data_IF_597723626063
#
_entry.id   IF_597723626063
#
_cell.length_a   1.000
_cell.length_b   1.000
_cell.length_c   1.000
_cell.angle_alpha   90.00
_cell.angle_beta   90.00
_cell.angle_gamma   90.00
#
_symmetry.space_group_name_H-M   'P 1'
#
loop_
_entity.id
_entity.type
_entity.pdbx_description
1 polymer ?
#
# COMPACT_ATOMS: atom_id res chain seq x y z
N UNK A 1 -3.20 -15.75 -0.10
CA UNK A 1 -1.91 -15.66 0.58
C UNK A 1 -1.60 -17.20 0.14
N UNK A 2 -1.98 -17.61 1.69
CA UNK A 2 -1.62 -19.42 1.63
C UNK A 2 -2.33 -19.92 0.46
N UNK A 3 -2.83 -19.40 0.38
CA UNK A 3 -3.73 -19.91 -1.46
C UNK A 3 -2.50 -20.08 -3.05
N UNK A 4 -2.16 -19.09 -2.02
CA UNK A 4 -0.50 -18.65 -3.32
C UNK A 4 0.18 -18.95 -2.76
N UNK A 5 1.00 -20.01 -2.08
CA UNK A 5 1.68 -20.68 -1.53
C UNK A 5 2.86 -20.34 -0.90
N UNK A 6 2.19 -18.96 0.03
CA UNK A 6 2.87 -18.05 0.89
C UNK A 6 2.65 -18.96 2.69
N UNK A 7 3.65 -19.33 3.12
CA UNK A 7 3.61 -19.69 4.49
C UNK A 7 3.36 -17.87 5.38
N UNK A 8 2.46 -18.01 6.40
CA UNK A 8 2.21 -17.16 7.42
C UNK A 8 3.15 -17.18 8.25
N UNK A 9 3.82 -16.19 8.84
CA UNK A 9 4.81 -15.68 10.30
C UNK A 9 4.17 -15.31 11.70
N UNK A 10 4.68 -15.66 12.38
CA UNK A 10 4.02 -14.74 13.75
C UNK A 10 5.17 -13.77 13.97
N UNK A 11 4.61 -11.94 14.11
CA UNK A 11 5.47 -11.12 14.15
C UNK A 11 6.16 -11.31 15.11
N UNK A 12 7.69 -10.67 15.20
CA UNK A 12 8.69 -10.72 15.71
C UNK A 12 9.79 -10.52 14.89
N UNK A 13 9.72 -11.35 13.83
CA UNK A 13 10.81 -11.45 13.03
C UNK A 13 10.68 -10.98 11.75
N UNK A 14 12.10 -10.87 10.62
CA UNK A 14 11.32 -10.94 9.09
C UNK A 14 11.13 -12.23 8.41
N UNK A 15 10.33 -11.94 7.22
CA UNK A 15 9.73 -13.10 6.70
C UNK A 15 11.29 -13.80 5.81
N UNK A 16 11.22 -15.34 5.67
CA UNK A 16 12.16 -15.79 4.96
C UNK A 16 11.57 -16.25 3.42
N UNK A 17 12.36 -16.49 2.63
CA UNK A 17 11.46 -16.71 1.24
C UNK A 17 10.39 -17.25 1.13
N UNK A 18 9.58 -17.31 0.65
CA UNK A 18 7.90 -17.88 0.83
C UNK A 18 7.21 -17.56 1.79
N UNK A 19 7.39 -16.86 2.61
CA UNK A 19 6.85 -16.50 3.86
C UNK A 19 6.00 -14.85 4.06
N UNK A 20 5.56 -14.71 4.86
CA UNK A 20 5.05 -13.18 4.84
C UNK A 20 4.47 -13.18 6.27
N UNK A 21 4.55 -11.92 6.82
CA UNK A 21 3.96 -11.59 8.38
C UNK A 21 3.22 -10.15 8.06
N UNK A 22 2.35 -10.02 8.96
CA UNK A 22 1.86 -8.68 9.42
C UNK A 22 2.54 -7.62 9.81
N UNK A 23 2.45 -6.36 9.38
CA UNK A 23 3.27 -5.06 9.83
C UNK A 23 2.66 -4.63 11.53
N UNK A 24 3.50 -4.43 12.18
CA UNK A 24 2.83 -3.83 13.60
C UNK A 24 2.47 -2.85 13.64
N UNK A 25 3.04 -1.60 12.68
CA UNK A 25 2.05 -0.23 12.90
C UNK A 25 1.16 -0.26 11.15
N UNK A 26 1.29 -0.80 10.55
CA UNK A 26 0.36 -0.62 9.44
C UNK A 26 -1.07 -1.85 9.30
N UNK A 27 -1.86 -1.95 10.04
CA UNK A 27 -2.56 -3.36 10.28
C UNK A 27 -3.36 -3.52 8.94
N UNK A 28 -3.30 -2.99 8.03
CA UNK A 28 -3.37 -4.14 6.61
C UNK A 28 -2.50 -4.01 5.39
N UNK A 29 -1.14 -3.84 6.08
CA UNK A 29 0.31 -4.28 5.24
C UNK A 29 0.81 -5.58 5.50
N UNK A 30 1.25 -6.39 4.20
CA UNK A 30 2.35 -7.32 4.81
C UNK A 30 3.60 -7.05 4.46
N UNK A 31 4.02 -8.10 4.95
CA UNK A 31 5.53 -7.86 5.04
C UNK A 31 6.32 -8.59 3.65
N UNK A 32 6.76 -9.45 3.43
CA UNK A 32 7.39 -10.13 2.50
C UNK A 32 8.75 -10.06 2.39
N UNK A 33 9.42 -11.39 1.87
CA UNK A 33 11.22 -11.67 1.57
C UNK A 33 11.18 -10.98 0.37
N UNK A 34 12.01 -10.01 0.24
CA UNK A 34 12.96 -9.34 -1.08
C UNK A 34 13.12 -10.46 -2.25
N UNK A 35 13.03 -11.86 -2.17
CA UNK A 35 13.42 -13.07 -3.14
C UNK A 35 12.22 -12.79 -3.69
N UNK A 36 11.07 -12.38 -3.19
CA UNK A 36 9.93 -12.77 -3.44
C UNK A 36 8.95 -11.82 -4.46
N UNK A 37 9.31 -10.73 -4.34
CA UNK A 37 8.93 -9.69 -4.96
C UNK A 37 8.32 -9.92 -7.04
N UNK A 38 9.52 -10.78 -7.35
CA UNK A 38 9.26 -10.89 -8.90
C UNK A 38 8.06 -12.20 -9.00
N UNK A 39 8.23 -13.03 -7.92
CA UNK A 39 6.72 -13.61 -7.84
C UNK A 39 5.56 -13.22 -7.43
N UNK A 40 5.66 -12.19 -6.70
CA UNK A 40 4.28 -11.61 -6.10
C UNK A 40 3.34 -10.64 -7.12
N UNK A 41 4.96 -10.10 -7.95
CA UNK A 41 3.84 -9.48 -9.14
C UNK A 41 3.40 -10.07 -10.14
N UNK A 42 3.80 -11.21 -10.51
CA UNK A 42 2.95 -12.06 -11.24
C UNK A 42 1.78 -13.00 -11.15
N UNK A 43 1.52 -12.65 -9.39
CA UNK A 43 0.80 -13.47 -8.70
C UNK A 43 -0.61 -12.74 -9.16
N UNK A 44 -1.81 -14.01 -9.07
CA UNK A 44 -3.20 -13.53 -9.19
C UNK A 44 -3.89 -12.34 -8.15
N UNK A 45 -3.21 -12.42 -7.63
CA UNK A 45 -3.89 -11.18 -6.26
C UNK A 45 -3.27 -10.06 -6.21
N UNK A 46 -1.87 -9.86 -7.01
CA UNK A 46 -1.53 -8.66 -7.39
C UNK A 46 -2.03 -8.02 -8.87
N UNK A 47 -2.27 -8.90 -9.76
CA UNK A 47 -2.98 -8.67 -11.14
C UNK A 47 -4.13 -8.54 -10.88
N UNK A 48 -5.08 -8.94 -10.28
CA UNK A 48 -6.27 -8.52 -10.14
C UNK A 48 -6.74 -7.37 -8.60
N UNK A 49 -5.15 -6.80 -8.75
CA UNK A 49 -5.40 -5.87 -7.69
C UNK A 49 -5.92 -5.73 -5.94
N UNK A 50 -5.82 -6.89 -6.08
CA UNK A 50 -6.38 -7.14 -4.69
C UNK A 50 -5.14 -7.24 -3.77
N UNK A 51 -3.66 -7.12 -4.07
CA UNK A 51 -3.15 -6.62 -3.41
C UNK A 51 -1.73 -5.98 -4.37
N UNK A 52 -1.33 -4.53 -3.37
CA UNK A 52 -0.35 -3.60 -4.10
C UNK A 52 0.42 -3.56 -3.29
N UNK A 53 1.78 -3.72 -4.46
CA UNK A 53 3.03 -3.90 -3.73
C UNK A 53 3.55 -1.93 -3.75
N UNK A 54 3.58 -1.52 -2.21
CA UNK A 54 4.03 -0.04 -1.54
C UNK A 54 5.37 -0.61 -0.51
N UNK A 55 6.51 0.48 -1.01
CA UNK A 55 7.32 0.88 0.46
C UNK A 55 6.68 0.72 1.54
N UNK A 56 6.95 0.48 2.76
CA UNK A 56 6.60 0.24 3.71
C UNK A 56 6.35 1.85 5.00
N UNK A 57 7.30 3.05 4.12
CA UNK A 57 7.77 4.06 4.54
C UNK A 57 6.18 4.80 3.89
N UNK A 58 5.90 4.76 3.43
CA UNK A 58 4.78 5.41 2.04
C UNK A 58 3.56 4.59 3.09
N UNK A 59 3.66 3.22 3.34
CA UNK A 59 2.43 2.52 4.38
C UNK A 59 1.78 3.44 5.63
N UNK A 60 3.51 3.68 5.70
CA UNK A 60 3.41 4.15 6.99
C UNK A 60 3.05 6.01 7.32
N UNK A 61 3.22 6.62 5.99
CA UNK A 61 3.21 8.10 5.80
C UNK A 61 1.30 8.09 5.93
N UNK A 62 0.61 6.74 5.02
CA UNK A 62 -0.30 7.34 5.09
C UNK A 62 -1.41 6.51 6.24
N UNK A 63 -0.91 5.91 6.83
CA UNK A 63 -1.45 5.61 8.16
C UNK A 63 -1.62 6.93 9.41
N UNK A 64 -0.38 7.28 9.48
CA UNK A 64 0.23 8.83 10.11
C UNK A 64 -0.70 9.79 9.79
N UNK A 65 -0.96 10.14 8.27
CA UNK A 65 -2.12 11.15 7.83
C UNK A 65 -3.52 10.92 8.76
N UNK A 66 -3.75 9.71 8.36
CA UNK A 66 -5.24 8.91 8.83
C UNK A 66 -5.68 9.23 9.97
N UNK A 67 -4.79 9.08 11.07
CA UNK A 67 -4.55 9.41 12.11
C UNK A 67 -4.86 11.04 12.63
N UNK A 68 -4.71 12.15 11.70
CA UNK A 68 -4.99 13.37 11.90
C UNK A 68 -6.67 13.67 10.62
N UNK A 69 -6.89 13.00 9.89
CA UNK A 69 -7.70 13.49 9.30
C UNK A 69 -9.15 13.14 10.27
N UNK A 70 -10.38 14.19 10.03
CA UNK A 70 -11.73 14.02 10.58
C UNK A 70 -12.68 13.87 9.74
N UNK A 71 -13.76 13.58 10.29
CA UNK A 71 -15.27 13.65 9.17
C UNK A 71 -15.42 14.97 8.28
N UNK A 72 -15.90 14.92 6.65
CA UNK A 72 -15.36 15.70 6.14
C UNK A 72 -14.67 16.62 5.82
N UNK A 73 -13.35 16.25 5.89
CA UNK A 73 -11.89 17.11 5.62
C UNK A 73 -11.71 16.33 3.85
N UNK A 74 -10.47 17.57 3.04
CA UNK A 74 -10.11 16.73 2.07
C UNK A 74 -8.83 16.47 2.25
N UNK A 75 -8.19 15.42 1.77
CA UNK A 75 -7.17 15.19 2.25
C UNK A 75 -6.54 15.14 0.49
N UNK A 76 -5.48 16.35 0.26
CA UNK A 76 -4.84 16.42 -0.87
C UNK A 76 -3.33 15.04 -1.09
N UNK A 77 -3.18 14.59 -1.74
CA UNK A 77 -1.89 14.11 -2.36
C UNK A 77 -1.48 14.80 -3.44
N UNK A 78 -0.05 15.49 -3.38
CA UNK A 78 0.35 16.20 -4.30
C UNK A 78 1.75 15.89 -4.86
N UNK A 79 2.42 16.22 -5.86
CA UNK A 79 3.42 15.41 -6.25
C UNK A 79 3.89 13.83 -6.06
N UNK A 80 3.01 13.13 -6.41
CA UNK A 80 2.75 12.01 -6.53
C UNK A 80 2.83 11.33 -8.07
N UNK A 81 4.27 9.94 -7.69
CA UNK A 81 4.78 9.54 -8.89
C UNK A 81 3.75 8.86 -9.13
N UNK A 82 2.70 8.32 -8.60
CA UNK A 82 1.68 7.00 -8.79
C UNK A 82 0.87 7.43 -7.48
N UNK A 83 -0.70 6.64 -7.72
CA UNK A 83 -2.14 6.91 -7.18
C UNK A 83 -1.97 5.95 -5.51
N UNK A 84 -1.28 4.59 -5.16
CA UNK A 84 -0.91 3.76 -4.73
C UNK A 84 -1.29 4.76 -3.13
N UNK A 85 -0.83 5.49 -2.58
CA UNK A 85 -1.07 6.39 -1.38
C UNK A 85 -1.81 6.95 -1.32
N UNK A 86 -2.83 7.57 -2.39
CA UNK A 86 -4.12 7.93 -2.57
C UNK A 86 -5.28 6.43 -2.29
N UNK A 87 -5.04 5.93 -3.01
CA UNK A 87 -5.85 4.30 -2.92
C UNK A 87 -6.08 3.57 -1.63
N UNK A 88 -4.47 3.75 -1.20
CA UNK A 88 -4.56 2.98 0.16
C UNK A 88 -5.65 4.16 1.36
N UNK A 89 -5.45 5.07 1.01
CA UNK A 89 -6.23 6.29 1.98
C UNK A 89 -8.06 6.09 2.11
N UNK A 90 -8.23 6.03 1.14
CA UNK A 90 -9.58 5.69 0.24
C UNK A 90 -10.08 4.39 0.74
N UNK A 91 -9.29 3.00 1.40
CA UNK A 91 -9.60 2.22 1.82
C UNK A 91 -9.94 2.28 3.32
N UNK A 92 -8.65 2.86 3.61
CA UNK A 92 -8.81 3.27 5.35
C UNK A 92 -9.45 4.36 5.79
N UNK A 93 -10.19 4.90 4.92
CA UNK A 93 -11.18 6.07 5.22
C UNK A 93 -12.33 4.95 5.10
N UNK A 94 -12.80 4.09 4.40
CA UNK A 94 -14.00 3.42 4.33
C UNK A 94 -13.80 2.76 5.50
N UNK A 95 -13.06 2.52 6.21
CA UNK A 95 -13.33 1.45 7.51
C UNK A 95 -13.14 2.39 8.64
N UNK A 96 -12.30 3.49 8.96
CA UNK A 96 -12.53 4.64 9.85
C UNK A 96 -13.78 5.24 10.22
N UNK A 97 -14.26 5.55 8.96
CA UNK A 97 -15.21 6.42 9.03
C UNK A 97 -16.71 5.87 8.33
N UNK A 98 -17.41 4.72 8.75
CA UNK A 98 -18.27 3.94 7.66
C UNK A 98 -19.79 4.74 8.78
N UNK A 99 -19.86 5.63 9.26
CA UNK A 99 -21.17 6.22 9.75
C UNK A 99 -20.95 7.31 9.16
N UNK A 100 -19.87 8.41 8.94
CA UNK A 100 -19.69 9.92 9.74
C UNK A 100 -19.79 10.09 8.18
N UNK A 101 -20.93 11.59 8.03
CA UNK A 101 -21.21 12.41 6.85
C UNK A 101 -20.68 13.64 7.53
N UNK A 102 -20.50 14.36 5.92
CA UNK A 102 -19.75 14.09 5.22
C UNK A 102 -18.28 13.11 4.99
N UNK A 103 -18.38 12.20 4.23
CA UNK A 103 -16.90 11.43 4.54
C UNK A 103 -16.06 12.04 3.93
N UNK A 104 -14.61 11.92 4.42
CA UNK A 104 -13.50 12.60 4.23
C UNK A 104 -13.10 12.55 2.57
N UNK A 105 -13.04 13.41 1.77
CA UNK A 105 -12.80 12.96 0.51
C UNK A 105 -11.21 13.22 -0.25
N UNK A 106 -10.69 12.17 -0.81
CA UNK A 106 -9.56 12.41 -1.57
C UNK A 106 -9.01 13.46 -3.13
N UNK A 107 -8.28 13.99 -2.94
CA UNK A 107 -7.68 14.60 -3.77
C UNK A 107 -6.45 14.42 -4.70
N UNK A 108 -5.89 13.47 -5.55
CA UNK A 108 -4.75 13.25 -5.68
C UNK A 108 -4.50 14.48 -7.15
N UNK A 109 -3.58 15.18 -7.07
CA UNK A 109 -2.90 16.02 -8.22
C UNK A 109 -1.68 15.44 -8.79
N UNK A 110 -1.42 15.16 -9.67
CA UNK A 110 -0.46 14.25 -10.21
C UNK A 110 -0.57 15.22 -11.64
N UNK A 111 1.22 15.27 -12.48
CA UNK A 111 0.94 15.57 -14.09
C UNK A 111 0.49 14.05 -14.82
N UNK A 112 -0.32 13.99 -15.40
CA UNK A 112 -0.42 13.00 -16.57
C UNK A 112 0.94 12.55 -17.13
N UNK A 113 1.68 11.68 -16.70
CA UNK A 113 3.10 11.12 -17.61
C UNK A 113 2.48 9.80 -18.46
N UNK A 114 2.53 10.75 -20.20
CA UNK A 114 2.28 9.42 -20.73
C UNK A 114 2.52 7.97 -21.25
N UNK A 115 3.90 7.92 -20.34
CA UNK A 115 4.87 6.39 -20.31
C UNK A 115 4.12 5.99 -18.91
N UNK A 116 3.32 6.25 -18.33
CA UNK A 116 3.69 5.33 -16.70
C UNK A 116 3.60 3.63 -17.58
N UNK A 117 4.88 3.07 -17.42
CA UNK A 117 5.30 1.62 -17.42
C UNK A 117 5.03 1.12 -16.04
N UNK A 118 3.53 0.13 -16.50
CA UNK A 118 2.67 -0.61 -15.82
C UNK A 118 3.87 -1.30 -14.45
N UNK A 119 4.97 -1.20 -14.93
CA UNK A 119 5.90 -1.77 -13.94
C UNK A 119 6.72 -0.98 -13.04
N UNK A 120 6.17 0.37 -13.17
CA UNK A 120 6.93 1.62 -12.10
C UNK A 120 6.48 1.87 -10.47
N UNK A 121 5.33 0.41 -10.56
CA UNK A 121 5.00 -0.12 -9.05
C UNK A 121 6.61 -0.87 -8.21
N UNK A 122 7.69 -1.00 -8.84
CA UNK A 122 8.44 -1.54 -8.36
C UNK A 122 9.90 -0.62 -8.32
N UNK A 123 9.58 0.46 -8.25
CA UNK A 123 10.83 1.72 -8.23
C UNK A 123 10.91 2.59 -7.15
N UNK A 124 10.03 2.46 -6.03
CA UNK A 124 9.78 2.79 -4.73
C UNK A 124 10.66 2.62 -3.66
N UNK A 125 11.49 3.59 -3.66
CA UNK A 125 12.70 2.84 -2.54
C UNK A 125 14.21 1.76 -2.55
N UNK A 126 15.11 2.21 -3.51
CA UNK A 126 16.27 1.94 -2.79
C UNK A 126 17.69 2.87 -4.09
N UNK A 127 18.33 4.02 -3.58
CA UNK A 127 19.24 4.01 -3.53
C UNK A 127 19.83 2.53 -4.69
N UNK A 128 20.50 2.62 -5.43
CA UNK A 128 20.86 1.80 -5.91
C UNK A 128 22.11 2.12 -5.98
N UNK A 129 23.39 1.58 -5.31
CA UNK A 129 24.43 1.40 -5.86
C UNK A 129 24.77 0.07 -6.45
#
# INVERSE_FOLDING_TARGET
MKDHGFRRIVAGRLPQQGEYGSDKHCSDVFVFNKADVCNLLDSEVVLQRNLVLQDKSSCLGVHCTLANVAGGEEVLFVNCINVFSAVHMEGLIGNKFPLIQPVPQIRCIRPLKEDEDPRLTVKMGSKGK
#
